data_IF_858380559265
#
_entry.id   IF_858380559265
#
_cell.length_a   1.000
_cell.length_b   1.000
_cell.length_c   1.000
_cell.angle_alpha   90.00
_cell.angle_beta   90.00
_cell.angle_gamma   90.00
#
_symmetry.space_group_name_H-M   'P 1'
#
loop_
_entity.id
_entity.type
_entity.pdbx_description
1 polymer ?
#
# COMPACT_ATOMS: atom_id res chain seq x y z
N UNK A 1 29.54 -71.47 -14.39
CA UNK A 1 29.77 -70.58 -14.80
C UNK A 1 28.61 -69.57 -14.14
N UNK A 2 28.43 -69.75 -12.99
CA UNK A 2 28.78 -68.35 -11.49
C UNK A 2 28.16 -67.26 -12.51
N UNK A 3 26.83 -66.92 -12.25
CA UNK A 3 26.32 -65.63 -11.21
C UNK A 3 26.56 -64.23 -11.05
N UNK A 4 25.83 -63.77 -11.23
CA UNK A 4 25.60 -62.13 -11.09
C UNK A 4 24.63 -62.04 -9.99
N UNK A 5 26.04 -61.15 -9.22
CA UNK A 5 25.32 -60.16 -8.02
C UNK A 5 24.98 -58.89 -8.13
N UNK A 6 23.99 -58.07 -7.78
CA UNK A 6 23.54 -56.70 -7.02
C UNK A 6 24.59 -55.41 -7.01
N UNK A 7 24.44 -54.41 -6.98
CA UNK A 7 24.52 -53.41 -6.08
C UNK A 7 24.93 -51.85 -6.81
N UNK A 8 24.48 -50.84 -6.53
CA UNK A 8 24.46 -49.77 -5.85
C UNK A 8 25.53 -48.27 -6.09
N UNK A 9 24.88 -47.16 -5.96
CA UNK A 9 24.94 -46.22 -5.16
C UNK A 9 26.47 -44.85 -5.52
N UNK A 10 26.27 -43.97 -6.13
CA UNK A 10 26.63 -42.45 -5.39
C UNK A 10 28.09 -42.39 -5.03
N UNK A 11 28.83 -41.49 -5.55
CA UNK A 11 29.94 -40.69 -4.60
C UNK A 11 30.56 -39.71 -5.19
N UNK A 12 30.01 -38.22 -5.09
CA UNK A 12 30.88 -37.42 -5.00
C UNK A 12 32.49 -36.75 -5.41
N UNK A 13 32.17 -35.71 -5.94
CA UNK A 13 33.17 -34.35 -5.46
C UNK A 13 34.40 -34.09 -6.45
N UNK A 14 35.31 -33.37 -7.45
CA UNK A 14 36.00 -32.05 -6.67
C UNK A 14 36.60 -31.23 -8.09
N UNK A 15 36.52 -30.26 -7.73
CA UNK A 15 38.01 -29.07 -8.23
C UNK A 15 37.20 -29.15 -9.48
N UNK A 16 37.59 -26.80 -10.11
CA UNK A 16 38.56 -26.00 -9.27
C UNK A 16 39.50 -25.07 -10.41
N UNK A 17 38.57 -24.35 -9.87
CA UNK A 17 39.42 -23.06 -10.27
C UNK A 17 39.60 -21.85 -11.65
N UNK A 18 39.26 -20.75 -11.49
CA UNK A 18 39.11 -19.57 -12.20
C UNK A 18 40.51 -19.08 -13.08
N UNK A 19 39.88 -18.94 -14.83
CA UNK A 19 40.57 -17.30 -14.92
C UNK A 19 39.79 -16.64 -15.93
N UNK A 20 39.07 -15.95 -16.11
CA UNK A 20 38.74 -14.34 -16.96
C UNK A 20 39.29 -13.94 -18.02
N UNK A 21 38.77 -13.85 -19.07
CA UNK A 21 38.72 -12.92 -19.98
C UNK A 21 37.23 -12.23 -20.12
N UNK A 22 37.68 -10.62 -20.69
CA UNK A 22 36.64 -10.09 -20.83
C UNK A 22 36.52 -9.20 -22.78
N UNK A 23 35.32 -9.78 -23.08
CA UNK A 23 35.41 -8.71 -24.44
C UNK A 23 33.56 -8.04 -24.27
N UNK A 24 33.96 -6.81 -24.83
CA UNK A 24 33.07 -5.91 -24.78
C UNK A 24 32.01 -5.66 -26.29
N UNK A 25 30.74 -6.16 -25.60
CA UNK A 25 29.98 -6.15 -27.17
C UNK A 25 29.13 -4.89 -26.85
N UNK A 26 28.57 -4.45 -28.06
CA UNK A 26 27.63 -2.79 -28.11
C UNK A 26 26.89 -2.97 -27.03
N UNK A 27 26.77 -1.79 -26.18
CA UNK A 27 25.75 -1.28 -25.16
C UNK A 27 24.30 -1.28 -25.89
N UNK A 28 23.44 -2.04 -25.78
CA UNK A 28 22.29 -1.83 -25.99
C UNK A 28 21.88 -1.21 -24.93
N UNK A 29 21.44 0.29 -25.43
CA UNK A 29 20.63 1.39 -24.32
C UNK A 29 19.03 0.90 -23.50
N UNK A 30 19.94 0.53 -22.29
CA UNK A 30 18.49 0.11 -21.21
C UNK A 30 17.42 1.40 -21.63
N UNK A 31 16.90 1.06 -22.00
CA UNK A 31 15.82 1.68 -22.15
C UNK A 31 14.76 1.92 -20.95
N UNK A 32 14.89 3.24 -20.01
CA UNK A 32 14.07 3.29 -18.92
C UNK A 32 13.13 2.98 -18.94
N UNK A 33 12.72 2.13 -18.11
CA UNK A 33 11.35 1.43 -17.70
C UNK A 33 10.53 2.43 -17.55
N UNK A 34 9.71 2.41 -18.07
CA UNK A 34 8.96 3.68 -17.45
C UNK A 34 8.05 3.19 -16.47
N UNK A 35 8.23 4.33 -15.24
CA UNK A 35 7.45 4.11 -14.03
C UNK A 35 6.61 3.43 -14.39
N UNK A 36 6.41 2.43 -13.52
CA UNK A 36 5.07 1.81 -13.97
C UNK A 36 4.82 2.37 -12.30
N UNK A 37 4.18 3.41 -11.88
CA UNK A 37 3.30 3.93 -10.74
C UNK A 37 2.84 5.38 -11.29
N UNK A 38 1.24 5.62 -12.06
CA UNK A 38 0.85 6.32 -12.78
C UNK A 38 1.16 7.43 -12.78
N UNK A 39 1.31 8.00 -13.51
CA UNK A 39 1.34 9.33 -14.40
C UNK A 39 0.12 10.30 -14.21
N UNK A 40 0.33 10.75 -13.09
CA UNK A 40 -0.49 11.65 -12.60
C UNK A 40 0.24 12.72 -11.46
N UNK A 41 0.22 14.39 -12.23
CA UNK A 41 0.87 14.70 -11.15
C UNK A 41 -0.27 15.68 -10.46
N UNK A 42 -0.25 14.74 -9.06
CA UNK A 42 -1.19 14.81 -8.03
C UNK A 42 -0.12 15.76 -7.44
N UNK A 43 -0.84 17.09 -6.45
CA UNK A 43 -0.70 17.09 -5.17
C UNK A 43 -0.09 16.13 -4.31
N UNK A 44 0.85 16.58 -3.67
CA UNK A 44 1.31 15.36 -2.23
C UNK A 44 0.51 14.90 -1.69
N UNK A 45 -0.88 15.05 -1.46
CA UNK A 45 -2.26 15.02 -0.98
C UNK A 45 -2.96 13.29 -0.68
N UNK A 46 -2.66 12.61 -1.69
CA UNK A 46 -3.37 11.40 -2.02
C UNK A 46 -2.66 9.89 -1.42
N UNK A 47 -2.47 10.11 -0.46
CA UNK A 47 -2.29 8.54 0.16
C UNK A 47 -2.95 7.96 0.72
N UNK A 48 -4.12 8.17 1.11
CA UNK A 48 -5.73 7.81 0.84
C UNK A 48 -6.23 6.75 -0.26
N UNK A 49 -5.80 7.82 -1.55
CA UNK A 49 -5.85 6.86 -2.82
C UNK A 49 -5.70 5.47 -3.07
N UNK A 50 -4.41 4.79 -1.98
CA UNK A 50 -4.25 3.67 -2.30
C UNK A 50 -4.74 2.48 -1.78
N UNK A 51 -5.77 3.00 -0.60
CA UNK A 51 -7.14 1.93 -0.11
C UNK A 51 -8.36 2.29 -0.53
N UNK A 52 -8.61 3.00 -1.94
CA UNK A 52 -10.08 2.92 -2.45
C UNK A 52 -10.30 2.29 -3.53
N UNK A 53 -11.09 1.27 -3.00
CA UNK A 53 -11.68 0.77 -4.32
C UNK A 53 -12.41 1.47 -5.64
N UNK A 54 -12.20 1.06 -7.08
CA UNK A 54 -12.52 1.87 -8.11
C UNK A 54 -13.85 1.56 -8.29
N UNK A 55 -14.08 0.46 -7.96
CA UNK A 55 -15.97 0.14 -8.11
C UNK A 55 -16.53 0.90 -7.42
N UNK A 56 -16.08 0.58 -6.23
CA UNK A 56 -17.61 1.73 -5.28
C UNK A 56 -17.09 2.75 -4.51
N UNK A 57 -15.71 3.01 -4.95
CA UNK A 57 -15.01 4.85 -4.53
C UNK A 57 -14.79 4.77 -3.04
N UNK A 58 -15.09 3.86 -2.38
CA UNK A 58 -15.01 3.80 -0.62
C UNK A 58 -13.40 2.73 -0.43
N UNK A 59 -13.34 3.60 1.06
CA UNK A 59 -12.36 1.95 1.22
C UNK A 59 -12.18 0.54 1.46
N UNK A 60 -11.29 -0.06 1.00
CA UNK A 60 -11.51 -1.08 0.43
C UNK A 60 -11.84 -1.94 2.19
N UNK A 61 -13.39 -2.74 2.23
CA UNK A 61 -13.52 -3.75 3.16
C UNK A 61 -12.68 -4.98 3.30
N UNK A 62 -12.81 -5.54 2.33
CA UNK A 62 -11.59 -6.73 2.11
C UNK A 62 -10.83 -6.98 0.63
N UNK A 63 -9.72 -6.47 0.81
CA UNK A 63 -9.03 -6.73 -0.58
C UNK A 63 -8.75 -7.61 -0.57
N UNK A 64 -9.20 -7.91 -2.16
CA UNK A 64 -9.08 -9.49 -3.19
C UNK A 64 -8.35 -8.85 -4.06
N UNK A 65 -7.25 -9.64 -4.88
CA UNK A 65 -6.58 -9.12 -5.58
C UNK A 65 -6.95 -10.11 -6.96
N UNK A 66 -6.49 -9.86 -8.05
CA UNK A 66 -6.68 -10.76 -9.68
C UNK A 66 -5.64 -10.81 -9.93
N UNK A 67 -5.53 -12.14 -10.56
CA UNK A 67 -4.48 -12.67 -11.76
C UNK A 67 -3.91 -11.47 -12.24
N UNK A 68 -4.65 -10.77 -13.15
CA UNK A 68 -3.23 -9.49 -13.23
C UNK A 68 -2.86 -8.59 -12.39
N UNK A 69 -2.97 -8.65 -10.72
CA UNK A 69 -2.59 -8.16 -9.99
C UNK A 69 -3.34 -6.75 -9.13
N UNK A 70 -4.57 -6.37 -10.06
CA UNK A 70 -5.84 -5.37 -9.00
C UNK A 70 -5.90 -5.56 -8.36
N UNK A 71 -6.50 -5.02 -7.27
CA UNK A 71 -6.97 -5.17 -6.03
C UNK A 71 -8.09 -4.54 -5.90
N UNK A 72 -9.23 -4.98 -5.36
CA UNK A 72 -10.40 -4.27 -4.85
C UNK A 72 -11.32 -4.88 -3.55
N UNK A 73 -12.63 -4.73 -3.19
CA UNK A 73 -13.13 -4.81 -2.78
C UNK A 73 -13.92 -6.39 -2.85
N UNK A 74 -13.72 -7.40 -1.97
CA UNK A 74 -13.95 -9.02 -2.25
C UNK A 74 -15.31 -8.93 -2.71
N UNK A 75 -16.57 -8.35 -2.05
CA UNK A 75 -17.68 -8.28 -3.08
C UNK A 75 -18.07 -7.68 -4.29
N UNK A 76 -16.90 -6.62 -4.64
CA UNK A 76 -16.72 -5.79 -5.49
C UNK A 76 -16.48 -6.77 -7.01
N UNK A 77 -15.47 -7.27 -6.66
CA UNK A 77 -14.65 -7.73 -7.39
C UNK A 77 -15.40 -9.50 -8.01
N UNK A 78 -15.68 -9.89 -7.27
CA UNK A 78 -16.80 -10.82 -7.35
C UNK A 78 -18.32 -10.53 -8.29
N UNK A 79 -18.50 -9.45 -7.89
CA UNK A 79 -19.82 -9.31 -8.94
C UNK A 79 -19.51 -8.62 -10.18
N UNK A 80 -18.26 -8.49 -10.27
CA UNK A 80 -17.97 -7.73 -11.39
C UNK A 80 -17.31 -9.32 -12.85
N UNK A 81 -17.03 -10.44 -11.66
CA UNK A 81 -16.11 -11.85 -12.59
C UNK A 81 -17.69 -12.22 -12.93
N UNK A 82 -19.05 -12.27 -11.61
CA UNK A 82 -20.13 -12.92 -12.28
C UNK A 82 -20.67 -12.34 -13.63
N UNK A 83 -20.56 -11.31 -13.70
CA UNK A 83 -21.18 -10.40 -14.96
C UNK A 83 -20.38 -10.70 -16.03
N UNK A 84 -19.08 -10.02 -16.24
CA UNK A 84 -18.31 -9.77 -17.44
C UNK A 84 -16.90 -10.50 -17.23
N UNK A 85 -16.89 -11.63 -16.34
CA UNK A 85 -15.69 -12.25 -16.23
C UNK A 85 -14.20 -11.79 -16.64
N UNK A 86 -14.03 -10.20 -16.45
CA UNK A 86 -13.08 -9.91 -16.39
C UNK A 86 -12.48 -8.42 -15.74
N UNK A 87 -11.61 -8.33 -15.26
CA UNK A 87 -10.75 -7.35 -14.47
C UNK A 87 -11.33 -5.84 -14.88
N UNK A 88 -11.99 -5.48 -14.22
CA UNK A 88 -12.59 -3.99 -14.35
C UNK A 88 -11.82 -2.75 -14.53
N UNK A 89 -10.38 -3.11 -14.51
CA UNK A 89 -8.98 -2.54 -14.42
C UNK A 89 -8.47 -1.90 -16.14
N UNK A 90 -8.43 -3.59 -16.44
CA UNK A 90 -7.29 -3.83 -17.17
C UNK A 90 -8.24 -4.64 -18.38
N UNK A 91 -9.50 -5.41 -18.52
CA UNK A 91 -10.19 -6.45 -19.01
C UNK A 91 -9.18 -7.29 -19.15
N UNK A 92 -8.49 -7.82 -18.29
CA UNK A 92 -7.42 -9.66 -18.45
C UNK A 92 -8.80 -10.35 -17.59
N UNK A 93 -8.96 -11.01 -18.62
CA UNK A 93 -10.15 -12.23 -18.37
C UNK A 93 -9.81 -12.92 -16.94
N UNK A 94 -11.17 -13.12 -16.38
CA UNK A 94 -10.81 -14.16 -15.14
C UNK A 94 -11.96 -14.72 -15.36
N UNK A 95 -12.11 -16.29 -14.97
CA UNK A 95 -13.19 -17.09 -15.99
C UNK A 95 -13.97 -17.68 -14.61
N UNK A 96 -13.48 -17.58 -13.62
CA UNK A 96 -14.44 -17.82 -12.48
C UNK A 96 -13.73 -17.27 -10.85
N UNK A 97 -14.61 -17.22 -9.98
CA UNK A 97 -14.34 -16.33 -8.62
C UNK A 97 -13.21 -16.83 -7.93
N UNK A 98 -13.08 -18.35 -8.43
CA UNK A 98 -11.68 -19.26 -7.79
C UNK A 98 -10.66 -18.66 -7.81
N UNK A 99 -10.26 -17.45 -9.15
CA UNK A 99 -8.94 -17.13 -9.70
C UNK A 99 -8.33 -15.79 -8.62
N UNK A 100 -9.18 -15.41 -8.15
CA UNK A 100 -8.99 -14.33 -7.34
C UNK A 100 -8.87 -14.36 -5.85
N UNK A 101 -7.88 -13.94 -4.69
CA UNK A 101 -7.42 -14.28 -4.10
C UNK A 101 -7.31 -13.10 -2.72
N UNK A 102 -7.21 -13.09 -1.37
CA UNK A 102 -7.07 -12.29 -0.39
C UNK A 102 -5.50 -11.72 -0.85
N UNK A 103 -5.66 -10.48 -0.72
CA UNK A 103 -4.37 -10.04 -0.31
C UNK A 103 -4.44 -9.26 1.49
N UNK A 104 -3.96 -10.04 1.62
CA UNK A 104 -3.93 -10.43 3.41
C UNK A 104 -2.86 -8.96 3.72
N UNK A 105 -1.86 -8.83 2.83
CA UNK A 105 -1.00 -7.81 3.47
C UNK A 105 -1.59 -6.51 3.26
N UNK A 106 -2.41 -6.30 2.29
CA UNK A 106 -3.22 -4.72 2.11
C UNK A 106 -4.27 -4.96 3.66
N UNK A 107 -4.85 -5.88 3.43
CA UNK A 107 -5.99 -5.53 4.47
C UNK A 107 -5.01 -5.50 5.83
N UNK A 108 -4.21 -6.08 6.12
CA UNK A 108 -3.53 -5.68 7.62
C UNK A 108 -3.06 -4.13 7.55
N UNK A 109 -2.77 -3.37 6.67
CA UNK A 109 -2.29 -2.37 5.78
C UNK A 109 -3.59 -1.23 6.33
N UNK A 110 -4.83 -1.58 5.36
CA UNK A 110 -6.18 -1.12 5.08
C UNK A 110 -6.88 -0.89 7.04
N UNK A 111 -6.14 -1.87 7.55
CA UNK A 111 -7.06 -2.55 8.88
C UNK A 111 -6.16 -0.89 9.91
N UNK A 112 -4.92 -0.89 10.14
CA UNK A 112 -4.28 -0.10 10.56
C UNK A 112 -4.51 1.48 10.08
N UNK A 113 -4.85 1.74 8.90
CA UNK A 113 -5.43 3.21 8.49
C UNK A 113 -6.90 3.13 9.03
N UNK A 114 -7.77 2.23 9.18
CA UNK A 114 -8.97 2.93 9.26
C UNK A 114 -9.29 2.69 11.07
N UNK A 115 -7.97 1.92 11.72
CA UNK A 115 -8.01 2.44 13.21
C UNK A 115 -7.33 3.66 13.12
N UNK A 116 -6.40 4.29 12.35
CA UNK A 116 -5.89 5.30 12.91
C UNK A 116 -6.88 6.58 12.48
N UNK A 117 -7.73 6.48 11.65
CA UNK A 117 -9.15 7.35 11.09
C UNK A 117 -10.09 7.57 12.17
N UNK A 118 -10.33 6.22 12.62
CA UNK A 118 -11.16 6.38 14.12
C UNK A 118 -10.71 6.82 15.38
N UNK A 119 -9.03 6.86 15.49
CA UNK A 119 -8.60 7.44 16.32
C UNK A 119 -8.87 8.87 16.28
N UNK A 120 -8.11 9.49 15.01
CA UNK A 120 -8.33 11.07 15.01
C UNK A 120 -10.01 11.07 15.24
N UNK A 121 -11.07 10.48 14.77
CA UNK A 121 -12.51 11.10 15.07
C UNK A 121 -12.36 10.95 16.72
N UNK A 122 -12.09 9.93 17.19
CA UNK A 122 -12.19 10.18 18.56
C UNK A 122 -11.80 11.46 19.07
N UNK A 123 -10.32 11.62 19.43
CA UNK A 123 -9.80 12.55 19.47
C UNK A 123 -10.62 14.28 19.45
N UNK A 124 -11.13 14.30 18.24
CA UNK A 124 -11.97 15.33 17.98
C UNK A 124 -13.01 15.40 18.26
N UNK A 125 -13.80 14.35 19.07
CA UNK A 125 -15.04 14.65 19.71
C UNK A 125 -14.84 14.58 21.25
N UNK A 126 -13.87 14.14 21.59
CA UNK A 126 -13.70 14.06 23.07
C UNK A 126 -12.56 15.44 24.19
N UNK A 127 -12.74 16.46 23.18
CA UNK A 127 -12.14 18.29 23.73
C UNK A 127 -11.07 17.84 24.54
N UNK A 128 -10.37 17.42 24.69
CA UNK A 128 -9.04 17.22 25.51
C UNK A 128 -8.11 18.05 25.45
N UNK A 129 -7.66 19.27 25.95
CA UNK A 129 -6.37 19.72 26.13
C UNK A 129 -5.02 19.13 26.23
N UNK A 130 -4.90 18.52 25.31
CA UNK A 130 -3.40 17.99 24.62
C UNK A 130 -3.04 18.66 24.20
N UNK A 131 -1.75 19.16 24.44
CA UNK A 131 -0.64 19.64 23.43
C UNK A 131 -0.40 18.88 22.08
N UNK A 132 -1.63 19.33 20.82
CA UNK A 132 -0.94 19.64 19.35
C UNK A 132 0.25 19.23 19.32
N UNK A 133 0.65 18.06 18.70
CA UNK A 133 2.08 17.92 18.47
C UNK A 133 2.48 18.36 17.03
N UNK A 134 3.30 19.49 17.30
CA UNK A 134 3.89 20.69 16.52
C UNK A 134 4.21 20.08 14.78
N UNK A 135 4.26 18.38 15.17
CA UNK A 135 3.97 17.91 14.00
C UNK A 135 2.93 18.23 12.73
N UNK A 136 1.73 17.46 13.28
CA UNK A 136 0.22 17.89 13.03
C UNK A 136 -0.08 19.28 12.38
N UNK A 137 0.43 20.29 12.89
CA UNK A 137 0.26 21.62 12.57
C UNK A 137 0.74 21.56 11.10
N UNK A 138 1.90 21.14 10.81
CA UNK A 138 2.76 21.70 9.48
C UNK A 138 2.41 20.56 8.33
N UNK A 139 1.62 19.62 8.46
CA UNK A 139 1.06 18.26 7.46
C UNK A 139 0.08 18.35 7.18
N UNK A 140 -0.85 18.41 7.67
CA UNK A 140 -2.13 18.52 6.97
C UNK A 140 -3.64 19.35 7.94
N UNK A 141 -4.64 19.61 6.56
CA UNK A 141 -5.56 20.29 6.50
C UNK A 141 -6.50 20.78 7.65
N UNK A 142 -5.68 21.55 8.39
CA UNK A 142 -6.53 22.30 9.70
C UNK A 142 -7.78 23.32 9.16
N UNK A 143 -8.86 22.82 9.34
CA UNK A 143 -10.22 23.38 9.20
C UNK A 143 -10.51 24.36 9.99
N UNK A 144 -10.92 26.00 8.90
CA UNK A 144 -10.98 26.92 9.79
C UNK A 144 -11.56 27.35 10.87
N UNK A 145 -12.83 25.88 11.68
CA UNK A 145 -13.27 25.86 12.90
C UNK A 145 -11.89 25.41 14.31
N UNK A 146 -10.95 24.70 13.78
CA UNK A 146 -9.76 24.23 14.38
C UNK A 146 -8.66 25.42 14.80
N UNK A 147 -8.47 26.05 13.64
CA UNK A 147 -7.98 27.16 13.27
C UNK A 147 -8.48 28.79 14.09
N UNK A 148 -9.65 28.74 14.34
CA UNK A 148 -10.27 29.72 15.42
C UNK A 148 -10.49 29.18 16.40
N UNK A 149 -10.19 27.97 17.18
CA UNK A 149 -10.46 27.16 18.46
C UNK A 149 -9.03 28.13 18.99
N UNK A 150 -7.85 27.32 18.45
CA UNK A 150 -6.63 27.74 18.24
C UNK A 150 -6.20 29.28 19.12
N UNK A 151 -6.81 30.11 17.54
CA UNK A 151 -6.29 31.38 18.25
C UNK A 151 -7.18 32.02 19.26
N UNK A 152 -8.65 31.41 19.50
CA UNK A 152 -9.25 31.58 21.08
C UNK A 152 -8.08 31.13 22.33
N UNK A 153 -7.23 30.25 22.43
CA UNK A 153 -6.76 29.23 23.16
C UNK A 153 -5.38 30.11 23.19
N UNK A 154 -4.74 30.92 22.40
CA UNK A 154 -3.35 31.16 22.57
C UNK A 154 -3.95 32.73 22.53
N UNK A 155 -4.77 33.98 22.44
CA UNK A 155 -5.50 34.74 23.09
C UNK A 155 -5.68 34.96 24.59
N UNK A 156 -6.70 34.02 25.17
CA UNK A 156 -6.62 33.64 26.25
C UNK A 156 -5.43 33.39 27.14
N UNK A 157 -4.37 32.63 26.73
CA UNK A 157 -2.97 32.64 27.33
C UNK A 157 -2.40 34.10 27.35
N UNK A 158 -2.08 34.66 26.08
CA UNK A 158 -1.34 35.90 25.97
C UNK A 158 -2.22 36.58 27.27
N UNK A 159 -3.38 36.96 27.17
CA UNK A 159 -4.07 37.93 28.39
C UNK A 159 -3.76 37.24 29.67
N UNK A 160 -3.89 35.68 30.14
CA UNK A 160 -3.09 35.50 31.28
C UNK A 160 -1.61 35.82 31.55
N UNK A 161 -0.85 36.11 30.66
CA UNK A 161 0.56 36.29 30.52
C UNK A 161 0.42 37.98 30.89
N UNK A 162 0.30 38.48 30.18
CA UNK A 162 -0.03 39.99 30.26
C UNK A 162 -0.63 40.31 31.80
N UNK A 163 -1.58 39.78 32.33
CA UNK A 163 -1.97 40.08 33.54
C UNK A 163 -1.00 39.79 34.54
N UNK A 164 -0.42 38.97 34.54
CA UNK A 164 0.78 37.96 35.61
C UNK A 164 1.99 39.42 35.25
N UNK A 165 2.54 40.18 34.32
CA UNK A 165 3.58 40.57 33.86
C UNK A 165 2.58 42.43 34.75
#
# INVERSE_FOLDING_TARGET
IRTGIANNTMSSSTGGSSNSCSQLGPRRRKRPHPHVYSGIDGTFEDKDNDYICPICFDIIDEAYMTPCGHTFCGECIKNCIEQNKKCPRCNFVIENDEQIFPNVMLNELILKYKNRLEEKQLRLQNGSNSTLDFHDILEDNLDLAHVNQFLEILMNKKFQLEAVS
#
